data_IF_582146224576
#
_entry.id   IF_582146224576
#
_cell.length_a   1.000
_cell.length_b   1.000
_cell.length_c   1.000
_cell.angle_alpha   90.00
_cell.angle_beta   90.00
_cell.angle_gamma   90.00
#
_symmetry.space_group_name_H-M   'P 1'
#
loop_
_entity.id
_entity.type
_entity.pdbx_description
1 polymer ?
#
# COMPACT_ATOMS: atom_id res chain seq x y z
N UNK A 1 16.25 4.78 4.62
CA UNK A 1 15.29 5.86 4.79
C UNK A 1 16.07 7.12 4.51
N UNK A 2 15.23 8.05 3.75
CA UNK A 2 16.05 9.58 3.01
C UNK A 2 16.33 10.36 4.36
N UNK A 3 17.38 11.10 3.84
CA UNK A 3 18.51 11.88 5.04
C UNK A 3 18.68 13.24 4.64
N UNK A 4 18.60 13.40 3.30
CA UNK A 4 18.77 15.19 2.40
C UNK A 4 17.57 15.33 2.47
N UNK A 5 17.01 16.56 2.76
CA UNK A 5 15.89 17.30 2.31
C UNK A 5 15.93 16.89 1.32
N UNK A 6 14.49 17.13 0.24
CA UNK A 6 13.76 16.96 -1.29
C UNK A 6 14.84 18.51 -1.52
N UNK A 7 15.02 18.36 -3.02
CA UNK A 7 15.61 19.52 -3.70
C UNK A 7 14.22 20.28 -4.23
N UNK A 8 13.65 21.18 -3.73
CA UNK A 8 13.07 22.04 -4.30
C UNK A 8 12.38 21.76 -5.90
N UNK A 9 13.39 21.99 -6.62
CA UNK A 9 13.48 22.49 -7.86
C UNK A 9 12.89 21.45 -9.11
N UNK A 10 13.37 20.30 -7.92
CA UNK A 10 13.40 18.80 -9.01
C UNK A 10 11.72 18.38 -8.43
N UNK A 11 11.28 19.14 -7.59
CA UNK A 11 9.92 18.32 -7.29
C UNK A 11 9.04 19.31 -8.51
N UNK A 12 9.08 20.28 -8.62
CA UNK A 12 8.07 20.62 -9.81
C UNK A 12 9.27 20.51 -11.47
N UNK A 13 10.32 19.78 -11.61
CA UNK A 13 10.41 18.95 -12.50
C UNK A 13 10.44 17.62 -13.12
N UNK A 14 9.49 17.27 -13.84
CA UNK A 14 8.87 15.93 -14.43
C UNK A 14 9.69 14.80 -14.88
N UNK A 15 11.42 15.47 -15.00
CA UNK A 15 12.08 14.83 -15.89
C UNK A 15 13.70 14.93 -14.53
N UNK A 16 13.13 15.30 -13.37
CA UNK A 16 13.99 15.79 -12.28
C UNK A 16 14.16 14.33 -11.36
N UNK A 17 14.97 14.58 -10.23
CA UNK A 17 15.49 13.54 -9.68
C UNK A 17 14.65 12.35 -9.06
N UNK A 18 13.21 12.63 -8.56
CA UNK A 18 12.05 12.10 -8.63
C UNK A 18 11.07 11.35 -10.12
N UNK A 19 11.46 11.89 -10.92
CA UNK A 19 10.81 11.60 -12.34
C UNK A 19 9.15 11.77 -11.62
N UNK A 20 8.31 11.60 -12.86
CA UNK A 20 7.02 11.95 -12.72
C UNK A 20 6.00 10.43 -12.01
N UNK A 21 6.23 9.46 -12.06
CA UNK A 21 5.46 8.62 -11.83
C UNK A 21 6.35 7.48 -11.00
N UNK A 22 6.11 6.92 -9.53
CA UNK A 22 6.70 6.23 -8.46
C UNK A 22 5.85 4.52 -8.96
N UNK A 23 6.36 3.78 -10.12
CA UNK A 23 5.89 2.70 -10.58
C UNK A 23 6.14 1.63 -9.46
N UNK A 24 6.86 1.98 -8.11
CA UNK A 24 7.31 1.12 -7.06
C UNK A 24 5.85 1.03 -6.08
N UNK A 25 5.75 2.47 -5.83
CA UNK A 25 4.76 3.01 -4.83
C UNK A 25 2.99 2.56 -5.56
N UNK A 26 3.18 2.80 -6.84
CA UNK A 26 1.95 2.27 -7.34
C UNK A 26 1.39 0.79 -7.43
N UNK A 27 2.72 0.12 -7.67
CA UNK A 27 2.43 -1.56 -7.71
C UNK A 27 2.21 -1.96 -5.86
N UNK A 28 2.89 -1.01 -4.69
CA UNK A 28 2.80 -1.62 -3.40
C UNK A 28 0.74 -1.40 -3.09
N UNK A 29 0.96 -0.05 -3.74
CA UNK A 29 -0.90 0.34 -3.68
C UNK A 29 -1.65 -0.77 -4.02
N UNK A 30 -1.48 -1.12 -5.18
CA UNK A 30 -2.48 -1.98 -5.90
C UNK A 30 -2.21 -3.14 -4.96
N UNK A 31 -1.12 -3.74 -4.81
CA UNK A 31 -0.86 -5.11 -3.67
C UNK A 31 -1.64 -5.11 -2.51
N UNK A 32 -1.30 -4.31 -1.84
CA UNK A 32 -2.01 -3.91 -0.44
C UNK A 32 -3.59 -3.90 -0.52
N UNK A 33 -4.24 -3.18 -1.76
CA UNK A 33 -5.62 -2.99 -1.99
C UNK A 33 -5.81 -4.72 -2.36
N UNK A 34 -5.28 -5.26 -2.95
CA UNK A 34 -5.50 -6.47 -3.14
C UNK A 34 -5.84 -7.33 -1.57
N UNK A 35 -4.81 -7.27 -1.07
CA UNK A 35 -4.79 -8.73 0.20
C UNK A 35 -5.77 -7.13 1.13
N UNK A 36 -6.21 -6.12 1.38
CA UNK A 36 -7.12 -5.40 2.23
C UNK A 36 -8.06 -6.05 1.57
N UNK A 37 -8.96 -5.50 0.68
CA UNK A 37 -10.32 -6.61 -0.07
C UNK A 37 -10.15 -7.86 0.30
N UNK A 38 -9.21 -9.19 0.70
CA UNK A 38 -9.66 -10.28 1.05
C UNK A 38 -9.75 -10.11 2.36
N UNK A 39 -9.63 -9.16 3.36
CA UNK A 39 -9.49 -9.26 5.01
C UNK A 39 -10.60 -8.18 5.24
N UNK A 40 -11.44 -7.70 4.36
CA UNK A 40 -12.62 -6.51 4.71
C UNK A 40 -14.14 -7.01 4.23
N UNK A 41 -15.37 -6.87 4.87
CA UNK A 41 -16.24 -7.04 4.56
C UNK A 41 -17.46 -5.95 4.36
N UNK A 42 -18.20 -5.97 3.15
CA UNK A 42 -19.20 -5.09 3.11
C UNK A 42 -20.35 -5.50 2.91
N UNK A 43 -21.35 -4.78 3.75
CA UNK A 43 -22.62 -5.13 3.97
C UNK A 43 -23.86 -4.26 3.27
N UNK A 44 -23.50 -3.57 3.42
CA UNK A 44 -24.34 -2.06 2.36
C UNK A 44 -24.42 -2.61 0.74
N UNK A 45 -23.28 -2.90 0.78
CA UNK A 45 -23.02 -3.10 -1.54
C UNK A 45 -23.44 -4.72 -1.09
N UNK A 46 -24.45 -5.23 -2.06
CA UNK A 46 -24.72 -6.54 -2.59
C UNK A 46 -23.27 -6.91 -3.32
N UNK A 47 -23.44 -5.84 -4.36
CA UNK A 47 -21.93 -5.99 -5.24
C UNK A 47 -20.50 -6.45 -5.09
N UNK A 48 -20.30 -5.73 -3.79
CA UNK A 48 -19.15 -6.12 -3.43
C UNK A 48 -19.20 -7.01 -2.18
N UNK A 49 -20.13 -8.09 -1.94
CA UNK A 49 -20.00 -9.46 -1.20
C UNK A 49 -18.87 -10.32 -1.95
N UNK A 50 -18.27 -9.71 -2.42
CA UNK A 50 -16.78 -10.84 -3.08
C UNK A 50 -15.73 -10.68 -2.15
N UNK A 51 -15.59 -9.13 -1.66
CA UNK A 51 -14.96 -8.68 -0.57
C UNK A 51 -14.60 -10.21 0.48
N UNK A 52 -13.57 -10.20 1.09
CA UNK A 52 -13.63 -11.04 2.36
C UNK A 52 -13.29 -12.08 2.31
N UNK A 53 -12.90 -12.83 0.94
CA UNK A 53 -12.23 -13.53 0.95
C UNK A 53 -11.01 -14.47 1.17
N UNK A 54 -10.31 -14.32 2.10
CA UNK A 54 -8.90 -14.28 2.52
C UNK A 54 -10.22 -14.46 3.86
N UNK A 55 -10.97 -14.33 4.48
CA UNK A 55 -11.65 -14.25 5.94
C UNK A 55 -12.16 -15.58 6.12
N UNK A 56 -12.13 -16.72 5.55
CA UNK A 56 -12.21 -18.07 6.09
C UNK A 56 -10.57 -18.51 6.54
N UNK A 57 -9.46 -18.36 6.23
CA UNK A 57 -8.56 -18.72 7.09
C UNK A 57 -8.22 -18.07 8.28
N UNK A 58 -9.23 -17.05 9.11
CA UNK A 58 -9.08 -15.96 10.69
C UNK A 58 -10.47 -16.56 10.41
N UNK A 59 -11.52 -16.83 10.60
CA UNK A 59 -13.07 -17.53 10.96
C UNK A 59 -14.10 -17.25 10.48
N UNK A 60 -13.71 -16.74 8.90
CA UNK A 60 -14.86 -16.76 8.29
C UNK A 60 -15.37 -15.41 8.25
N UNK A 61 -16.53 -15.59 6.77
CA UNK A 61 -17.08 -14.26 6.90
C UNK A 61 -18.11 -14.03 8.07
N UNK A 62 -18.57 -15.32 9.15
CA UNK A 62 -19.63 -15.17 9.97
C UNK A 62 -18.94 -14.93 11.45
N UNK A 63 -17.10 -15.17 11.41
CA UNK A 63 -16.94 -15.29 12.41
C UNK A 63 -16.63 -13.19 13.50
N UNK A 64 -15.95 -13.68 14.21
CA UNK A 64 -15.92 -11.96 15.45
C UNK A 64 -14.95 -11.12 14.17
N UNK A 65 -14.41 -11.42 13.73
CA UNK A 65 -13.24 -10.64 12.80
C UNK A 65 -13.63 -10.47 11.30
N UNK A 66 -14.73 -10.63 10.88
CA UNK A 66 -15.64 -10.53 9.65
C UNK A 66 -16.35 -9.09 9.56
N UNK A 67 -16.30 -8.44 10.52
CA UNK A 67 -16.85 -6.96 10.79
C UNK A 67 -15.74 -5.85 11.28
N UNK A 68 -14.76 -6.40 11.94
CA UNK A 68 -14.00 -5.83 12.36
C UNK A 68 -12.84 -5.30 11.67
N UNK A 69 -12.63 -5.11 10.21
CA UNK A 69 -11.73 -4.51 8.74
C UNK A 69 -10.25 -4.95 9.17
N UNK A 70 -9.90 -6.19 9.47
CA UNK A 70 -8.57 -6.59 9.66
C UNK A 70 -7.29 -6.61 8.66
N UNK A 71 -8.24 -6.44 7.57
CA UNK A 71 -8.02 -6.16 6.37
C UNK A 71 -6.85 -4.35 6.41
N UNK A 72 -7.51 -3.36 7.18
CA UNK A 72 -6.94 -2.22 6.71
C UNK A 72 -5.30 -2.11 7.58
N UNK A 73 -5.39 -2.89 8.86
CA UNK A 73 -4.56 -2.99 9.14
C UNK A 73 -3.00 -3.83 8.42
N UNK A 74 -3.10 -5.15 7.39
CA UNK A 74 -2.82 -5.78 6.38
C UNK A 74 -2.41 -4.35 5.78
N UNK A 75 -3.15 -3.89 4.61
CA UNK A 75 -3.11 -2.85 3.66
C UNK A 75 -1.69 -1.61 4.54
N UNK A 76 -1.67 -1.14 5.43
CA UNK A 76 -0.88 -0.68 6.32
C UNK A 76 0.44 -0.99 6.63
N UNK A 77 0.39 -2.24 7.17
CA UNK A 77 1.73 -3.21 7.41
C UNK A 77 2.46 -3.49 5.99
N UNK A 78 1.69 -3.79 4.83
CA UNK A 78 2.47 -3.79 3.52
C UNK A 78 2.74 -2.84 3.11
N UNK A 79 1.80 -1.48 3.29
CA UNK A 79 2.35 -0.06 2.42
C UNK A 79 3.64 0.24 3.19
N UNK A 80 3.84 0.25 4.66
CA UNK A 80 4.72 0.99 5.59
C UNK A 80 6.29 -0.24 5.25
N UNK A 81 6.30 -1.50 5.60
CA UNK A 81 7.12 -2.64 4.88
C UNK A 81 7.81 -2.58 3.67
N UNK A 82 6.64 -2.43 3.11
CA UNK A 82 6.84 -2.52 1.17
C UNK A 82 7.56 -1.32 1.00
N UNK A 83 7.29 0.16 1.99
CA UNK A 83 8.05 1.19 1.32
C UNK A 83 9.92 0.87 1.91
N UNK A 84 9.71 0.88 3.02
CA UNK A 84 11.28 0.62 3.54
C UNK A 84 12.26 -0.50 2.95
N UNK A 85 11.48 -1.28 2.37
CA UNK A 85 12.35 -2.20 1.68
C UNK A 85 12.57 -1.90 0.17
N UNK A 86 11.57 -1.01 -0.57
CA UNK A 86 12.05 -0.92 -2.26
C UNK A 86 12.27 0.34 -2.02
N UNK A 87 12.17 1.15 -1.22
CA UNK A 87 12.40 2.66 -1.51
C UNK A 87 14.09 2.86 -1.25
N UNK A 88 14.53 1.97 -0.57
CA UNK A 88 16.23 2.24 0.13
C UNK A 88 16.85 2.59 -1.30
N UNK A 89 17.07 1.86 -2.53
CA UNK A 89 18.30 1.97 -3.34
C UNK A 89 17.20 3.47 -4.64
N UNK A 90 16.65 3.53 -4.34
CA UNK A 90 15.91 4.66 -5.15
C UNK A 90 16.52 6.01 -4.29
N UNK A 91 16.59 6.12 -3.09
CA UNK A 91 16.46 6.93 -2.35
C UNK A 91 17.69 6.95 -1.96
N UNK A 92 19.02 6.32 -2.38
CA UNK A 92 20.54 6.21 -1.89
C UNK A 92 20.53 7.42 -3.61
N UNK A 93 20.43 6.65 -4.53
CA UNK A 93 20.24 7.06 -5.89
C UNK A 93 20.15 8.77 -6.03
N UNK A 94 19.17 9.16 -5.06
CA UNK A 94 18.30 10.51 -5.06
C UNK A 94 19.12 11.35 -4.10
N UNK A 95 19.57 10.59 -3.82
CA UNK A 95 20.53 11.45 -2.56
C UNK A 95 22.14 11.63 -3.24
N UNK A 96 22.50 10.92 -3.96
CA UNK A 96 23.74 10.74 -5.01
C UNK A 96 24.63 11.94 -5.88
N UNK A 97 22.93 12.06 -5.99
CA UNK A 97 22.84 13.69 -7.03
C UNK A 97 22.97 14.74 -6.04
#
# INVERSE_FOLDING_TARGET
>A
MRKKPYSETDLFDSHGTYGSVNRKSIGLMVFGTVIGWGFVTNTFASWLSWQGYFLDVIGGKKGAWAYSNIGVIFALLIGFFGHVLLAGKRIKQQESV
#
